data_IF_624814756424
#
_entry.id   IF_624814756424
#
_cell.length_a   1.000
_cell.length_b   1.000
_cell.length_c   1.000
_cell.angle_alpha   90.00
_cell.angle_beta   90.00
_cell.angle_gamma   90.00
#
_symmetry.space_group_name_H-M   'P 1'
#
loop_
_entity.id
_entity.type
_entity.pdbx_description
1 polymer ?
#
# COMPACT_ATOMS: atom_id res chain seq x y z
N UNK A 1 -21.48 18.45 -14.62
CA UNK A 1 -21.10 19.34 -15.52
C UNK A 1 -22.32 20.28 -16.35
N UNK A 2 -23.44 19.51 -16.69
CA UNK A 2 -24.44 19.82 -17.50
C UNK A 2 -25.29 20.88 -16.41
N UNK A 3 -25.54 20.42 -15.47
CA UNK A 3 -26.64 21.48 -14.82
C UNK A 3 -25.66 22.54 -14.08
N UNK A 4 -24.87 22.52 -14.05
CA UNK A 4 -24.45 23.82 -13.60
C UNK A 4 -23.80 25.19 -14.75
N UNK A 5 -23.96 24.72 -16.12
CA UNK A 5 -23.61 25.43 -17.04
C UNK A 5 -25.13 25.85 -17.53
N UNK A 6 -26.47 25.20 -16.60
CA UNK A 6 -27.28 25.63 -17.37
C UNK A 6 -28.27 27.16 -16.46
N UNK A 7 -27.48 26.65 -15.14
CA UNK A 7 -27.57 27.56 -14.07
C UNK A 7 -27.18 28.75 -14.42
N UNK A 8 -26.00 28.95 -14.97
CA UNK A 8 -24.71 29.95 -15.36
C UNK A 8 -25.53 31.00 -16.19
N UNK A 9 -26.61 30.20 -17.25
CA UNK A 9 -26.80 30.72 -18.49
C UNK A 9 -28.26 31.49 -17.85
N UNK A 10 -29.23 30.75 -16.87
CA UNK A 10 -29.88 31.41 -16.62
C UNK A 10 -29.69 32.70 -15.45
N UNK A 11 -28.66 32.58 -14.83
CA UNK A 11 -28.34 33.86 -13.64
C UNK A 11 -27.65 35.18 -14.73
N UNK A 12 -27.33 34.92 -16.29
CA UNK A 12 -27.05 36.30 -16.93
C UNK A 12 -28.06 36.96 -17.55
N UNK A 13 -29.02 35.81 -17.72
CA UNK A 13 -30.16 36.33 -18.73
C UNK A 13 -31.30 37.16 -17.07
N UNK A 14 -30.98 36.51 -16.02
CA UNK A 14 -31.92 37.47 -15.10
C UNK A 14 -31.57 38.55 -15.05
N UNK A 15 -29.75 38.88 -15.24
CA UNK A 15 -29.48 40.01 -14.90
C UNK A 15 -29.55 41.11 -16.01
N UNK A 16 -29.87 40.90 -17.37
CA UNK A 16 -29.94 41.21 -18.55
C UNK A 16 -31.41 41.90 -18.91
N UNK A 17 -32.56 41.47 -18.34
CA UNK A 17 -33.61 41.15 -18.77
C UNK A 17 -34.44 42.71 -18.11
N UNK A 18 -34.41 43.93 -18.90
CA UNK A 18 -35.06 44.64 -17.70
C UNK A 18 -36.87 44.66 -18.53
N UNK A 19 -37.52 44.51 -17.45
CA UNK A 19 -39.14 44.69 -17.38
C UNK A 19 -39.42 45.97 -17.64
N UNK A 20 -39.27 46.90 -18.29
CA UNK A 20 -39.75 48.25 -18.43
C UNK A 20 -41.66 48.35 -18.07
N UNK A 21 -42.32 47.02 -17.65
CA UNK A 21 -43.58 47.40 -16.93
C UNK A 21 -43.44 47.27 -15.99
N UNK A 22 -42.86 47.28 -15.31
CA UNK A 22 -42.88 46.76 -13.78
C UNK A 22 -42.33 47.92 -12.99
N UNK A 23 -41.95 48.95 -13.33
CA UNK A 23 -41.40 50.53 -12.64
C UNK A 23 -40.30 49.84 -12.02
N UNK A 24 -38.96 51.30 -11.31
CA UNK A 24 -38.23 50.74 -10.99
C UNK A 24 -38.46 49.95 -9.25
N UNK A 25 -39.36 50.08 -8.64
CA UNK A 25 -39.84 49.01 -7.44
C UNK A 25 -40.59 47.58 -7.78
N UNK A 26 -40.64 47.70 -8.91
CA UNK A 26 -41.50 45.74 -9.42
C UNK A 26 -40.37 45.49 -9.82
N UNK A 27 -39.09 45.79 -10.38
CA UNK A 27 -37.49 45.47 -10.67
C UNK A 27 -37.01 45.21 -10.07
N UNK A 28 -37.06 45.31 -8.89
CA UNK A 28 -36.49 45.61 -7.74
C UNK A 28 -36.84 44.04 -6.85
N UNK A 29 -38.29 44.38 -6.68
CA UNK A 29 -38.77 43.05 -5.90
C UNK A 29 -38.59 41.89 -7.00
N UNK A 30 -39.10 41.91 -8.51
CA UNK A 30 -38.36 40.25 -8.93
C UNK A 30 -36.76 40.06 -9.55
N UNK A 31 -36.35 41.21 -9.44
CA UNK A 31 -34.50 40.53 -8.65
C UNK A 31 -34.13 39.86 -7.69
N UNK A 32 -35.42 40.13 -6.60
CA UNK A 32 -34.98 39.90 -5.42
C UNK A 32 -35.62 38.71 -5.28
N UNK A 33 -36.88 38.23 -6.13
CA UNK A 33 -37.53 37.09 -5.68
C UNK A 33 -36.46 36.02 -6.72
N UNK A 34 -35.90 36.22 -7.61
CA UNK A 34 -34.98 35.69 -8.38
C UNK A 34 -33.41 34.96 -8.00
N UNK A 35 -33.09 36.00 -6.79
CA UNK A 35 -31.98 35.71 -6.44
C UNK A 35 -32.31 34.54 -5.24
N UNK A 36 -33.37 35.18 -3.95
CA UNK A 36 -34.03 34.03 -3.18
C UNK A 36 -34.16 32.48 -3.91
N UNK A 37 -34.63 32.98 -5.34
CA UNK A 37 -35.14 31.56 -5.70
C UNK A 37 -33.87 30.41 -6.26
N UNK A 38 -32.67 31.15 -6.58
CA UNK A 38 -31.42 30.74 -6.81
C UNK A 38 -30.58 30.68 -6.10
N UNK A 39 -30.74 31.24 -4.79
CA UNK A 39 -30.02 30.70 -3.43
C UNK A 39 -30.33 29.54 -2.92
N UNK A 40 -32.05 29.67 -2.86
CA UNK A 40 -32.61 28.47 -2.57
C UNK A 40 -32.45 26.84 -3.38
N UNK A 41 -32.16 27.01 -4.33
CA UNK A 41 -31.95 26.21 -5.11
C UNK A 41 -30.40 25.25 -5.36
N UNK A 42 -29.39 26.72 -5.01
CA UNK A 42 -28.14 26.15 -4.56
C UNK A 42 -27.93 25.90 -3.31
N UNK A 43 -28.86 26.13 -2.24
CA UNK A 43 -28.74 25.63 -0.65
C UNK A 43 -29.17 24.05 -0.53
N UNK A 44 -30.40 23.68 -1.99
CA UNK A 44 -31.00 22.57 -2.06
C UNK A 44 -30.26 21.54 -2.45
N UNK A 45 -29.19 21.93 -3.45
CA UNK A 45 -28.23 21.10 -4.14
C UNK A 45 -27.26 20.80 -3.24
N UNK A 46 -26.84 21.81 -2.52
CA UNK A 46 -25.49 21.42 -1.37
C UNK A 46 -25.98 20.82 -0.12
N UNK A 47 -27.30 20.78 0.37
CA UNK A 47 -27.98 20.36 1.34
C UNK A 47 -28.48 18.74 0.46
N UNK A 48 -28.25 18.45 -0.27
CA UNK A 48 -28.33 17.21 -1.17
C UNK A 48 -26.97 16.36 -1.19
N UNK A 49 -26.19 17.41 -1.79
CA UNK A 49 -24.87 16.87 -1.90
C UNK A 49 -24.04 16.62 -0.45
N UNK A 50 -24.70 16.88 0.71
CA UNK A 50 -23.99 17.02 2.00
C UNK A 50 -24.80 15.89 2.91
N UNK A 51 -25.85 15.34 2.24
CA UNK A 51 -27.28 14.28 2.96
C UNK A 51 -26.64 13.17 2.26
N UNK A 52 -25.58 12.90 1.05
CA UNK A 52 -25.18 11.86 0.77
C UNK A 52 -23.94 11.97 1.46
N UNK A 53 -23.04 12.43 1.69
CA UNK A 53 -22.17 12.41 2.49
C UNK A 53 -22.01 12.71 4.28
N UNK A 54 -23.47 12.92 4.39
CA UNK A 54 -24.00 13.32 5.79
C UNK A 54 -24.30 12.03 7.10
N UNK A 55 -24.54 10.83 5.74
CA UNK A 55 -25.24 9.59 5.88
C UNK A 55 -24.14 8.61 6.80
N UNK A 56 -22.84 8.81 6.12
CA UNK A 56 -21.42 8.33 6.66
C UNK A 56 -20.98 8.65 7.70
N UNK A 57 -20.61 10.24 7.69
CA UNK A 57 -20.60 11.05 9.17
C UNK A 57 -20.93 11.02 10.44
N UNK A 58 -22.09 11.00 10.44
CA UNK A 58 -23.32 10.74 11.69
C UNK A 58 -23.02 9.84 12.91
N UNK A 59 -22.03 9.21 13.10
CA UNK A 59 -21.49 8.51 13.68
C UNK A 59 -19.73 9.30 14.65
N UNK A 60 -19.46 9.55 13.97
CA UNK A 60 -17.47 10.02 14.31
C UNK A 60 -17.85 11.84 14.61
N UNK A 61 -18.64 12.11 15.72
CA UNK A 61 -17.22 12.95 16.46
C UNK A 61 -18.17 13.74 18.05
N UNK A 62 -17.28 13.25 18.95
CA UNK A 62 -17.36 14.30 20.32
C UNK A 62 -15.78 14.29 20.88
N UNK A 63 -15.04 14.64 20.22
CA UNK A 63 -13.97 15.37 21.41
C UNK A 63 -12.64 15.86 20.75
N UNK A 64 -12.09 16.92 20.83
CA UNK A 64 -11.33 17.64 20.08
C UNK A 64 -9.43 17.43 19.91
N UNK A 65 -9.45 17.24 18.48
CA UNK A 65 -7.94 17.37 18.07
C UNK A 65 -6.71 18.20 18.61
N UNK A 66 -5.88 17.65 19.22
CA UNK A 66 -4.40 17.98 19.19
C UNK A 66 -3.66 17.74 17.78
N UNK A 67 -3.35 18.58 17.07
CA UNK A 67 -2.99 18.78 15.74
C UNK A 67 -1.90 17.62 15.32
N UNK A 68 -2.11 16.12 15.21
CA UNK A 68 -0.86 15.74 14.72
C UNK A 68 -0.89 15.13 12.98
N UNK A 69 -0.21 15.72 12.21
CA UNK A 69 -0.44 15.77 10.81
C UNK A 69 0.19 14.13 10.81
N UNK A 70 -0.51 12.91 10.53
CA UNK A 70 -0.40 12.06 9.98
C UNK A 70 -0.75 11.72 8.89
N UNK A 71 0.28 11.84 7.91
CA UNK A 71 0.88 11.21 6.82
C UNK A 71 -0.64 10.16 6.33
N UNK A 72 -1.27 9.95 5.58
CA UNK A 72 -1.92 9.24 4.51
C UNK A 72 -0.21 8.25 4.00
N UNK A 73 0.03 7.66 4.96
CA UNK A 73 1.01 6.21 4.17
C UNK A 73 -0.24 5.51 3.10
N UNK A 74 -0.48 5.69 2.22
CA UNK A 74 -0.81 4.71 1.05
C UNK A 74 0.38 3.55 1.51
N UNK A 75 0.39 2.22 2.42
CA UNK A 75 1.02 1.66 2.82
C UNK A 75 1.14 0.30 1.27
N UNK A 76 1.81 0.81 0.47
CA UNK A 76 2.15 0.22 -0.86
C UNK A 76 2.89 -0.99 -0.36
N UNK A 77 1.92 -1.90 -0.55
CA UNK A 77 2.21 -3.65 0.04
C UNK A 77 3.29 -3.96 -0.45
N UNK A 78 4.59 -4.09 -0.41
CA UNK A 78 5.77 -4.49 -0.66
C UNK A 78 5.54 -5.43 -0.37
N UNK A 79 5.00 -6.19 -1.63
CA UNK A 79 5.48 -8.38 -1.98
C UNK A 79 5.77 -8.22 -3.35
N UNK A 80 6.65 -6.77 -3.65
CA UNK A 80 7.23 -7.32 -5.17
C UNK A 80 8.62 -7.32 -5.26
N UNK A 81 9.22 -7.76 -5.86
CA UNK A 81 10.94 -8.06 -6.67
C UNK A 81 10.56 -6.36 -7.14
N UNK A 82 11.81 -5.60 -6.09
CA UNK A 82 12.05 -4.18 -6.22
C UNK A 82 13.31 -4.05 -6.77
N UNK A 83 13.36 -3.25 -8.00
CA UNK A 83 14.92 -2.84 -8.76
C UNK A 83 15.75 -2.91 -7.68
N UNK A 84 15.65 -2.29 -7.06
CA UNK A 84 16.39 -1.97 -5.64
C UNK A 84 16.53 -2.97 -4.71
N UNK A 85 15.83 -4.03 -4.45
CA UNK A 85 16.13 -5.60 -3.97
C UNK A 85 17.48 -6.13 -5.25
N UNK A 86 16.43 -6.30 -6.02
CA UNK A 86 17.72 -7.34 -7.40
C UNK A 86 18.75 -6.18 -6.95
N UNK A 87 19.21 -5.36 -7.18
CA UNK A 87 20.36 -4.39 -7.12
C UNK A 87 21.37 -4.86 -5.89
N UNK A 88 20.82 -5.00 -5.02
CA UNK A 88 21.41 -4.75 -3.18
C UNK A 88 21.42 -7.04 -3.51
N UNK A 89 20.60 -8.03 -3.98
CA UNK A 89 20.66 -9.52 -3.67
C UNK A 89 21.65 -9.83 -4.92
N UNK A 90 21.49 -9.35 -6.33
CA UNK A 90 22.11 -9.83 -7.12
C UNK A 90 23.31 -8.69 -7.43
N UNK A 91 24.73 -9.11 -6.91
CA UNK A 91 25.82 -8.42 -7.36
C UNK A 91 25.88 -8.32 -9.00
N UNK A 92 25.65 -9.16 -9.54
CA UNK A 92 25.57 -8.93 -11.12
C UNK A 92 25.09 -8.01 -12.10
N UNK A 93 23.96 -7.79 -11.07
CA UNK A 93 22.94 -6.90 -11.59
C UNK A 93 23.05 -5.30 -11.95
N UNK A 94 23.69 -5.12 -10.49
CA UNK A 94 24.47 -3.78 -10.36
C UNK A 94 26.08 -3.69 -10.85
N UNK A 95 26.21 -5.11 -10.96
CA UNK A 95 27.92 -4.78 -12.38
C UNK A 95 27.60 -4.50 -13.30
N UNK A 96 26.78 -5.04 -14.09
CA UNK A 96 25.78 -4.47 -14.98
C UNK A 96 25.80 -2.96 -15.26
N UNK A 97 24.94 -2.20 -14.59
CA UNK A 97 24.46 -0.99 -14.81
C UNK A 97 26.11 -0.14 -14.15
N UNK A 98 26.56 -0.88 -13.43
CA UNK A 98 27.71 0.16 -13.24
C UNK A 98 28.77 0.03 -14.55
N UNK A 99 28.61 -0.85 -15.70
CA UNK A 99 29.53 -1.04 -16.60
C UNK A 99 28.95 -0.46 -17.73
N UNK A 100 27.67 -0.67 -17.88
CA UNK A 100 26.63 0.46 -18.68
C UNK A 100 27.31 2.08 -18.63
N UNK A 101 27.28 2.29 -17.42
CA UNK A 101 27.58 3.64 -17.17
C UNK A 101 28.93 3.82 -17.50
N UNK A 102 30.05 3.10 -17.57
CA UNK A 102 31.67 3.15 -17.49
C UNK A 102 31.52 3.24 -19.41
N UNK A 103 30.48 2.62 -20.19
CA UNK A 103 30.42 2.35 -21.64
C UNK A 103 30.08 3.90 -22.02
N UNK A 104 28.95 4.57 -21.37
CA UNK A 104 28.54 5.81 -21.46
C UNK A 104 29.35 6.65 -21.26
N UNK A 105 30.02 6.85 -20.22
CA UNK A 105 30.99 7.32 -19.94
C UNK A 105 32.24 7.80 -20.81
N UNK A 106 32.36 6.37 -21.19
CA UNK A 106 33.80 6.11 -22.24
C UNK A 106 33.54 6.72 -24.14
N UNK A 107 32.07 6.60 -23.75
CA UNK A 107 31.70 7.04 -25.47
C UNK A 107 31.28 8.97 -25.08
N UNK A 108 30.84 9.11 -24.39
CA UNK A 108 30.63 10.81 -24.40
C UNK A 108 31.54 11.73 -23.85
N UNK A 109 32.43 10.63 -23.03
CA UNK A 109 33.36 11.79 -22.10
C UNK A 109 33.10 12.74 -21.66
N UNK A 110 32.09 12.90 -20.50
CA UNK A 110 31.91 14.04 -19.54
C UNK A 110 33.18 14.42 -18.50
N UNK A 111 32.70 15.34 -18.27
CA UNK A 111 33.45 16.05 -16.58
C UNK A 111 33.15 15.34 -15.69
N UNK A 112 31.70 15.15 -15.49
CA UNK A 112 31.25 14.51 -14.45
C UNK A 112 29.86 13.82 -14.35
N UNK A 113 29.34 12.84 -13.81
CA UNK A 113 28.53 11.80 -13.87
C UNK A 113 28.15 11.18 -12.57
N UNK A 114 26.90 11.31 -13.05
CA UNK A 114 26.15 10.22 -11.28
C UNK A 114 25.10 9.44 -11.75
N UNK A 115 24.86 8.45 -10.99
CA UNK A 115 23.51 6.90 -11.24
C UNK A 115 22.79 7.53 -10.26
N UNK A 116 21.85 7.73 -10.24
CA UNK A 116 20.56 7.78 -9.32
C UNK A 116 19.32 6.48 -9.61
N UNK A 117 19.18 5.89 -8.62
CA UNK A 117 17.93 4.73 -8.38
C UNK A 117 16.67 5.76 -8.15
N UNK A 118 15.46 5.75 -8.91
CA UNK A 118 14.50 5.78 -7.58
C UNK A 118 13.54 4.46 -7.31
N UNK A 119 13.17 4.07 -6.18
CA UNK A 119 12.97 3.08 -5.88
C UNK A 119 11.02 3.31 -5.99
N UNK A 120 10.15 2.09 -5.71
CA UNK A 120 9.31 1.93 -5.49
C UNK A 120 8.09 3.09 -4.30
N UNK A 121 9.33 2.92 -3.35
CA UNK A 121 8.70 4.14 -2.69
C UNK A 121 8.90 5.38 -2.80
N UNK A 122 9.23 5.83 -3.68
CA UNK A 122 9.68 6.90 -4.72
C UNK A 122 10.92 7.94 -4.06
N UNK A 123 11.58 6.90 -3.06
CA UNK A 123 12.95 7.43 -2.81
C UNK A 123 13.96 7.28 -3.85
N UNK A 124 14.74 8.39 -3.95
CA UNK A 124 15.83 9.06 -4.86
C UNK A 124 16.90 8.51 -3.67
N UNK A 125 18.35 7.55 -4.46
CA UNK A 125 19.28 7.10 -4.01
C UNK A 125 20.50 7.56 -4.93
N UNK A 126 21.25 7.88 -4.83
CA UNK A 126 22.56 7.78 -5.49
C UNK A 126 23.24 6.73 -5.54
N UNK A 127 23.86 6.19 -6.88
CA UNK A 127 24.39 4.51 -6.83
C UNK A 127 25.86 4.98 -7.19
N UNK A 128 25.93 5.60 -8.29
CA UNK A 128 27.70 5.77 -8.59
C UNK A 128 27.75 7.76 -8.90
N UNK A 129 28.86 7.82 -8.48
CA UNK A 129 29.58 8.87 -8.83
C UNK A 129 30.82 8.74 -9.66
N UNK A 130 31.36 9.86 -10.67
CA UNK A 130 32.65 9.77 -11.30
C UNK A 130 32.84 11.71 -11.68
N UNK A 131 34.45 11.69 -11.62
CA UNK A 131 34.90 12.69 -11.72
C UNK A 131 35.92 13.48 -12.39
N UNK A 132 35.75 13.56 -13.70
CA UNK A 132 37.66 13.93 -13.96
C UNK A 132 38.34 14.94 -13.67
N UNK A 133 37.98 15.41 -12.05
CA UNK A 133 38.37 16.48 -11.70
C UNK A 133 38.04 16.46 -10.62
N UNK A 134 38.98 17.02 -9.33
CA UNK A 134 38.07 16.96 -7.69
C UNK A 134 37.29 18.05 -7.45
N UNK A 135 36.26 18.07 -7.10
CA UNK A 135 34.93 18.70 -6.83
C UNK A 135 34.23 18.09 -5.72
N UNK A 136 33.76 19.33 -4.83
CA UNK A 136 33.51 19.25 -3.56
C UNK A 136 32.09 19.01 -4.07
N UNK A 137 31.24 17.95 -3.47
CA UNK A 137 29.68 17.90 -3.93
C UNK A 137 28.67 17.97 -2.89
N UNK A 138 27.31 18.82 -2.59
CA UNK A 138 26.88 18.58 -1.47
C UNK A 138 26.26 17.51 -1.32
N UNK A 139 26.63 16.85 -0.50
CA UNK A 139 26.06 14.87 -0.43
C UNK A 139 24.22 14.63 -0.65
N UNK A 140 23.58 15.77 0.18
CA UNK A 140 22.58 15.39 0.93
C UNK A 140 21.37 16.49 -0.75
N UNK A 141 21.40 17.19 -1.63
CA UNK A 141 21.29 17.55 -2.59
C UNK A 141 20.92 16.66 -3.32
N UNK A 142 19.53 16.80 -4.07
CA UNK A 142 18.57 16.08 -4.87
C UNK A 142 18.25 16.55 -6.46
N UNK A 143 18.91 16.66 -7.35
CA UNK A 143 18.34 17.01 -8.74
C UNK A 143 16.72 16.76 -9.25
N UNK A 144 15.41 17.00 -8.37
CA UNK A 144 14.39 16.82 -8.29
C UNK A 144 13.56 17.49 -9.56
N UNK A 145 14.17 18.71 -9.59
CA UNK A 145 13.76 19.58 -11.01
C UNK A 145 14.02 18.75 -12.34
N UNK A 146 15.11 18.07 -12.11
CA UNK A 146 15.80 17.92 -13.83
C UNK A 146 14.93 16.26 -13.68
N UNK A 147 15.17 15.80 -12.55
CA UNK A 147 14.33 14.44 -12.60
C UNK A 147 12.90 14.35 -13.10
N UNK A 148 12.22 15.23 -12.82
CA UNK A 148 10.67 15.74 -12.65
C UNK A 148 10.11 16.08 -14.31
N UNK A 149 11.17 16.71 -14.67
CA UNK A 149 11.55 17.04 -16.51
C UNK A 149 11.42 15.52 -17.09
N UNK A 150 12.49 14.85 -16.77
CA UNK A 150 12.52 13.65 -17.48
C UNK A 150 11.57 12.52 -17.46
N UNK A 151 10.61 12.51 -16.04
CA UNK A 151 9.71 11.67 -16.08
C UNK A 151 8.31 12.43 -16.65
N UNK A 152 8.32 13.50 -16.84
CA UNK A 152 7.16 13.82 -17.82
C UNK A 152 6.97 13.87 -19.15
N UNK A 153 8.12 12.62 -19.95
CA UNK A 153 7.92 12.36 -21.10
C UNK A 153 9.02 12.09 -21.83
N UNK A 154 10.66 12.62 -21.44
CA UNK A 154 11.85 12.63 -22.11
C UNK A 154 12.67 11.53 -21.77
N UNK A 155 12.75 10.22 -22.07
CA UNK A 155 14.06 9.50 -22.08
C UNK A 155 15.60 9.89 -21.89
N UNK A 156 15.39 10.33 -23.15
CA UNK A 156 17.18 11.40 -22.61
C UNK A 156 16.61 13.24 -23.02
N UNK A 157 17.28 13.89 -22.04
CA UNK A 157 17.46 15.11 -22.10
C UNK A 157 19.08 15.55 -22.48
N UNK A 158 18.95 16.20 -23.25
CA UNK A 158 20.23 17.12 -24.02
C UNK A 158 20.36 18.48 -23.70
N UNK A 159 20.55 19.39 -23.19
CA UNK A 159 20.98 20.84 -22.89
C UNK A 159 22.57 20.89 -23.59
N UNK A 160 22.19 21.48 -24.08
CA UNK A 160 23.88 22.22 -25.64
C UNK A 160 24.18 23.17 -24.41
N UNK A 161 23.72 24.07 -23.75
CA UNK A 161 24.18 25.24 -23.08
C UNK A 161 23.25 25.62 -21.92
N UNK A 162 23.92 25.27 -20.76
CA UNK A 162 23.08 25.36 -19.27
C UNK A 162 23.75 26.53 -18.97
N UNK A 163 22.65 27.72 -18.22
CA UNK A 163 22.74 28.70 -17.79
C UNK A 163 23.45 28.55 -16.01
N UNK A 164 24.15 28.90 -16.13
CA UNK A 164 24.65 28.89 -13.94
C UNK A 164 23.16 28.91 -13.26
N UNK A 165 22.69 29.86 -13.74
CA UNK A 165 21.03 30.27 -12.88
C UNK A 165 20.64 29.04 -13.03
N UNK A 166 20.37 27.71 -13.85
CA UNK A 166 19.83 26.52 -13.81
C UNK A 166 19.74 25.47 -12.90
N UNK A 167 18.59 25.81 -11.73
CA UNK A 167 18.78 24.78 -10.72
C UNK A 167 18.39 23.23 -10.82
N UNK A 168 19.21 23.24 -12.27
CA UNK A 168 18.85 21.69 -12.82
C UNK A 168 20.04 20.55 -12.08
N UNK A 169 20.92 20.90 -11.69
CA UNK A 169 21.69 20.42 -10.54
C UNK A 169 22.74 20.92 -9.64
N UNK A 170 21.10 21.20 -8.79
CA UNK A 170 21.55 21.57 -7.32
C UNK A 170 22.89 21.78 -6.00
N UNK A 171 23.20 19.98 -6.71
CA UNK A 171 24.74 19.41 -5.87
C UNK A 171 25.98 20.18 -6.25
N UNK A 172 25.86 21.06 -7.16
CA UNK A 172 27.42 21.83 -7.02
C UNK A 172 27.26 22.99 -6.18
N UNK A 173 28.40 23.58 -5.99
CA UNK A 173 29.18 24.80 -5.89
C UNK A 173 29.48 25.62 -7.16
N UNK A 174 28.58 26.83 -7.60
CA UNK A 174 28.67 27.37 -8.31
C UNK A 174 30.05 27.99 -8.42
N UNK A 175 30.70 28.79 -7.27
CA UNK A 175 31.85 28.92 -7.23
C UNK A 175 32.78 27.65 -7.75
N UNK A 176 32.98 26.78 -7.46
CA UNK A 176 33.94 25.94 -7.80
C UNK A 176 34.05 25.21 -9.43
N UNK A 177 32.37 24.96 -9.26
CA UNK A 177 31.89 24.03 -10.77
C UNK A 177 30.65 24.68 -11.53
N UNK A 178 30.75 25.38 -12.52
CA UNK A 178 29.72 25.72 -13.43
C UNK A 178 29.70 24.73 -14.74
N UNK A 179 28.72 23.94 -14.41
CA UNK A 179 28.25 22.78 -15.93
C UNK A 179 27.84 24.36 -16.90
N UNK A 180 28.06 23.40 -17.74
CA UNK A 180 27.60 24.60 -19.50
C UNK A 180 26.93 23.59 -20.24
N UNK A 181 27.04 22.10 -19.96
CA UNK A 181 25.94 21.50 -20.83
C UNK A 181 25.72 20.33 -20.08
N UNK A 182 24.78 19.64 -19.98
CA UNK A 182 23.84 18.12 -19.35
C UNK A 182 23.28 17.22 -20.54
N UNK A 183 23.37 16.11 -20.23
CA UNK A 183 22.68 14.91 -20.64
C UNK A 183 22.48 14.08 -19.49
N UNK A 184 21.36 14.19 -19.38
CA UNK A 184 20.10 13.37 -19.06
C UNK A 184 19.37 11.79 -19.36
N UNK A 185 19.88 10.81 -19.23
CA UNK A 185 18.86 9.07 -19.40
C UNK A 185 18.52 8.74 -18.14
N UNK A 186 16.95 8.71 -18.87
CA UNK A 186 16.27 7.99 -17.82
C UNK A 186 16.27 6.46 -18.53
N UNK A 187 16.31 5.27 -17.35
CA UNK A 187 16.18 4.11 -17.79
C UNK A 187 15.01 4.11 -17.06
N UNK A 188 13.25 3.90 -17.47
CA UNK A 188 12.54 3.38 -16.76
C UNK A 188 12.36 2.08 -17.06
N UNK A 189 12.42 1.39 -15.71
CA UNK A 189 12.40 0.15 -15.55
C UNK A 189 10.90 -0.28 -15.16
N UNK A 190 9.94 0.30 -14.38
CA UNK A 190 8.39 -0.15 -14.38
C UNK A 190 7.89 1.59 -14.03
N UNK A 191 6.55 1.42 -14.08
CA UNK A 191 5.98 3.00 -13.95
C UNK A 191 6.09 3.67 -12.84
N UNK A 192 7.17 3.51 -11.53
CA UNK A 192 7.53 4.16 -10.33
C UNK A 192 8.82 3.78 -10.28
N UNK A 193 9.68 3.01 -11.13
CA UNK A 193 10.87 2.57 -10.55
C UNK A 193 11.55 2.81 -12.00
N UNK A 194 13.13 3.91 -11.80
CA UNK A 194 13.21 4.29 -12.93
C UNK A 194 14.89 4.62 -12.66
N UNK A 195 16.23 4.35 -13.41
CA UNK A 195 17.40 4.52 -13.20
C UNK A 195 17.77 6.17 -14.07
N UNK A 196 18.95 6.88 -13.30
CA UNK A 196 19.09 8.19 -13.90
C UNK A 196 20.63 8.32 -13.83
N UNK A 197 21.16 8.28 -15.54
CA UNK A 197 22.29 8.66 -15.55
C UNK A 197 22.54 10.50 -15.96
N UNK A 198 23.22 10.93 -15.19
CA UNK A 198 23.29 12.22 -15.30
C UNK A 198 25.06 12.66 -15.66
N UNK A 199 25.07 13.31 -16.88
CA UNK A 199 26.58 13.78 -17.17
C UNK A 199 26.54 15.15 -17.74
N UNK A 200 27.43 15.94 -17.14
CA UNK A 200 27.71 17.49 -17.45
C UNK A 200 29.28 17.51 -18.00
N UNK A 201 29.16 18.94 -18.50
CA UNK A 201 30.18 19.53 -18.95
C UNK A 201 31.14 20.50 -18.30
N UNK A 202 31.83 21.30 -18.59
CA UNK A 202 32.29 22.95 -17.99
C UNK A 202 32.12 22.98 -19.74
N UNK A 203 32.18 22.85 -21.04
CA UNK A 203 32.17 23.11 -21.87
C UNK A 203 30.30 23.24 -22.66
N UNK A 204 30.24 24.22 -23.23
CA UNK A 204 28.95 23.99 -24.05
C UNK A 204 29.44 23.17 -25.49
N UNK A 205 27.90 22.75 -25.93
CA UNK A 205 27.96 21.50 -26.36
C UNK A 205 28.76 20.65 -26.92
N UNK A 206 29.04 20.11 -25.55
CA UNK A 206 30.00 18.88 -25.61
C UNK A 206 29.68 17.26 -25.79
N UNK A 207 28.11 17.78 -25.90
CA UNK A 207 27.66 16.57 -26.04
C UNK A 207 26.74 16.51 -27.68
N UNK A 208 27.11 15.77 -28.71
CA UNK A 208 26.31 15.95 -30.15
C UNK A 208 25.01 14.99 -30.14
N UNK A 209 23.76 15.83 -30.92
CA UNK A 209 22.75 15.45 -30.76
C UNK A 209 23.26 13.87 -31.85
N UNK A 210 23.95 13.72 -32.74
CA UNK A 210 23.66 12.81 -33.48
C UNK A 210 24.38 11.32 -32.71
N UNK A 211 25.10 11.19 -31.58
CA UNK A 211 24.98 10.36 -30.71
C UNK A 211 23.76 9.82 -29.83
N UNK A 212 22.83 10.43 -29.67
CA UNK A 212 21.48 9.63 -29.17
C UNK A 212 20.76 8.30 -29.40
N UNK A 213 20.92 8.24 -30.79
CA UNK A 213 20.62 6.95 -31.44
C UNK A 213 21.02 5.70 -30.74
N UNK A 214 22.50 5.92 -30.53
CA UNK A 214 23.30 5.43 -29.89
C UNK A 214 23.31 5.01 -28.54
N UNK A 215 22.91 6.54 -27.32
CA UNK A 215 22.54 6.14 -26.29
C UNK A 215 21.12 5.56 -26.20
N UNK A 216 20.27 5.75 -26.56
CA UNK A 216 18.94 4.94 -27.10
C UNK A 216 18.83 3.68 -26.90
N UNK A 217 19.94 3.48 -27.73
CA UNK A 217 19.84 1.58 -28.07
C UNK A 217 21.12 1.45 -26.66
N UNK A 218 21.39 2.15 -26.02
CA UNK A 218 22.20 1.24 -24.49
C UNK A 218 21.34 1.38 -23.73
N UNK A 219 20.03 2.54 -23.59
CA UNK A 219 19.65 2.96 -23.01
C UNK A 219 18.19 1.50 -22.93
N UNK A 220 17.81 1.23 -24.44
CA UNK A 220 16.44 0.20 -24.15
C UNK A 220 17.42 -0.99 -24.11
N UNK A 221 18.85 -1.41 -24.36
CA UNK A 221 19.55 -2.76 -23.59
C UNK A 221 19.18 -2.77 -22.21
N UNK A 222 19.49 -1.74 -21.30
CA UNK A 222 19.47 -1.42 -20.04
C UNK A 222 18.47 -2.20 -19.23
N UNK A 223 17.38 -0.75 -20.10
CA UNK A 223 15.71 -1.67 -19.30
C UNK A 223 15.46 -2.88 -19.60
N UNK A 224 15.43 -3.44 -20.91
CA UNK A 224 15.55 -4.55 -21.30
C UNK A 224 15.97 -5.34 -20.67
N UNK A 225 17.68 -5.37 -19.49
CA UNK A 225 17.95 -6.67 -19.23
C UNK A 225 17.05 -6.49 -17.84
N UNK A 226 16.99 -5.33 -17.04
CA UNK A 226 16.84 -4.99 -15.78
C UNK A 226 15.23 -5.46 -15.45
N UNK A 227 14.47 -4.82 -16.49
CA UNK A 227 12.87 -5.88 -16.86
C UNK A 227 12.91 -6.81 -16.54
N UNK A 228 13.69 -7.85 -17.42
CA UNK A 228 13.54 -9.14 -17.21
C UNK A 228 14.19 -9.72 -16.06
N UNK A 229 15.59 -9.19 -15.30
CA UNK A 229 15.86 -9.41 -13.93
C UNK A 229 14.65 -10.00 -12.88
N UNK A 230 13.80 -8.44 -13.23
CA UNK A 230 12.97 -8.13 -12.54
C UNK A 230 11.41 -8.88 -11.94
N UNK A 231 11.58 -9.18 -13.65
CA UNK A 231 10.67 -10.24 -13.64
C UNK A 231 11.03 -12.14 -12.89
N UNK A 232 11.94 -12.26 -13.68
CA UNK A 232 12.40 -13.34 -13.12
C UNK A 232 12.69 -13.57 -11.80
N UNK A 233 13.19 -12.38 -10.87
CA UNK A 233 12.96 -12.36 -9.40
C UNK A 233 11.92 -12.75 -8.84
N UNK A 234 10.74 -12.10 -9.45
CA UNK A 234 9.14 -12.14 -9.21
C UNK A 234 8.79 -13.42 -9.10
N UNK A 235 8.52 -13.98 -10.18
CA UNK A 235 8.68 -15.53 -11.01
C UNK A 235 9.19 -16.80 -9.81
N UNK A 236 10.20 -16.05 -9.01
CA UNK A 236 11.56 -17.43 -8.25
C UNK A 236 10.63 -16.84 -6.94
N UNK A 237 10.45 -15.57 -6.59
CA UNK A 237 9.44 -15.41 -5.26
C UNK A 237 8.22 -16.24 -4.96
N UNK A 238 7.60 -16.11 -6.35
CA UNK A 238 5.88 -16.55 -6.25
C UNK A 238 6.15 -18.39 -6.08
N UNK A 239 6.98 -18.90 -7.12
CA UNK A 239 7.12 -19.72 -7.09
C UNK A 239 7.48 -20.30 -5.73
N UNK A 240 8.30 -20.24 -5.34
CA UNK A 240 8.80 -20.70 -3.55
C UNK A 240 7.30 -20.31 -2.96
N UNK A 241 7.03 -19.13 -2.81
CA UNK A 241 5.56 -19.21 -1.98
C UNK A 241 4.34 -20.34 -2.63
N UNK A 242 4.24 -20.74 -3.30
CA UNK A 242 3.71 -21.91 -3.89
C UNK A 242 3.98 -23.43 -3.24
N UNK A 243 5.17 -23.39 -3.85
CA UNK A 243 5.82 -24.42 -3.07
C UNK A 243 5.89 -24.45 -1.42
N UNK A 244 5.80 -23.61 -0.79
CA UNK A 244 5.56 -23.55 0.59
C UNK A 244 4.47 -24.18 0.93
N UNK A 245 3.20 -23.47 0.33
CA UNK A 245 1.63 -23.61 0.80
C UNK A 245 1.50 -24.83 -0.40
N UNK A 246 2.31 -25.95 -0.99
CA UNK A 246 1.67 -27.32 -1.18
C UNK A 246 2.29 -28.33 -0.23
N UNK A 247 3.83 -27.61 0.72
CA UNK A 247 4.68 -28.02 1.56
C UNK A 247 3.42 -28.54 2.75
N UNK A 248 2.93 -27.05 3.09
CA UNK A 248 1.91 -26.93 4.26
C UNK A 248 0.45 -28.04 4.37
N UNK A 249 -0.29 -27.69 2.58
CA UNK A 249 -1.24 -28.72 2.28
C UNK A 249 -1.04 -30.09 2.20
N UNK A 250 0.08 -30.85 1.94
CA UNK A 250 0.41 -31.98 2.28
C UNK A 250 0.94 -32.67 3.52
N UNK A 251 1.34 -31.34 4.29
CA UNK A 251 1.34 -31.38 6.02
C UNK A 251 0.35 -32.18 6.51
N UNK A 252 -0.86 -31.34 5.87
CA UNK A 252 -2.23 -30.92 6.82
C UNK A 252 -2.90 -32.43 5.92
N UNK A 253 -2.77 -32.45 4.76
CA UNK A 253 -3.42 -33.63 4.38
C UNK A 253 -3.07 -34.99 4.82
N UNK A 254 -1.71 -35.82 5.43
CA UNK A 254 -1.45 -36.60 5.73
C UNK A 254 -1.57 -37.24 7.21
N UNK A 255 -2.41 -36.14 7.63
CA UNK A 255 -2.57 -36.46 8.97
C UNK A 255 -4.53 -37.23 8.79
N UNK A 256 -4.42 -38.05 10.24
CA UNK A 256 -5.20 -38.85 10.25
C UNK A 256 -7.03 -38.59 10.67
N UNK A 257 -6.48 -37.39 12.17
CA UNK A 257 -7.79 -37.00 12.52
C UNK A 257 -7.59 -35.32 13.04
N UNK A 258 -8.96 -34.53 13.11
CA UNK A 258 -8.57 -33.14 13.26
C UNK A 258 -7.46 -32.86 14.68
N UNK A 259 -7.69 -33.60 15.41
CA UNK A 259 -6.51 -32.96 16.12
C UNK A 259 -5.19 -32.66 15.71
N UNK A 260 -4.74 -33.74 15.62
CA UNK A 260 -3.20 -34.07 14.46
C UNK A 260 -3.52 -32.77 13.42
N UNK A 261 -4.33 -32.55 12.86
CA UNK A 261 -4.76 -31.33 11.53
C UNK A 261 -4.61 -29.71 12.61
N UNK A 262 -5.12 -30.01 13.58
CA UNK A 262 -5.17 -28.48 14.43
C UNK A 262 -3.59 -28.80 14.67
N UNK A 263 -2.69 -29.34 15.66
CA UNK A 263 -1.67 -29.79 15.91
C UNK A 263 -1.03 -29.09 14.62
N UNK A 264 -0.77 -29.59 13.42
CA UNK A 264 0.07 -29.52 12.44
C UNK A 264 0.09 -27.61 12.22
N UNK A 265 -0.73 -27.30 11.68
CA UNK A 265 -1.42 -25.99 11.52
C UNK A 265 -1.50 -25.13 12.87
N UNK A 266 -1.07 -25.25 13.88
CA UNK A 266 -0.74 -24.60 14.94
C UNK A 266 0.57 -24.16 15.23
N UNK A 267 1.30 -25.34 15.02
CA UNK A 267 2.76 -25.41 15.00
C UNK A 267 3.49 -24.46 13.59
N UNK A 268 2.64 -24.35 12.64
CA UNK A 268 2.94 -23.68 11.52
C UNK A 268 2.73 -21.83 11.29
N UNK A 269 1.26 -21.85 12.21
CA UNK A 269 1.09 -20.36 12.42
C UNK A 269 2.20 -19.62 13.60
N UNK A 270 2.73 -20.62 15.11
CA UNK A 270 3.10 -20.23 15.67
C UNK A 270 4.42 -19.59 15.29
N UNK A 271 5.55 -20.65 14.53
CA UNK A 271 6.54 -20.09 14.03
C UNK A 271 7.14 -18.90 12.96
N UNK A 272 5.54 -19.02 12.21
CA UNK A 272 5.26 -18.05 10.76
C UNK A 272 5.32 -16.68 11.93
N UNK A 273 4.17 -16.44 12.85
CA UNK A 273 3.93 -15.32 13.22
C UNK A 273 4.39 -14.89 14.21
N UNK A 274 5.30 -15.53 15.33
CA UNK A 274 5.22 -15.14 16.41
C UNK A 274 4.71 -14.36 17.20
N UNK A 275 3.06 -15.06 17.62
CA UNK A 275 2.30 -14.51 18.20
C UNK A 275 2.36 -14.96 19.76
N UNK A 276 2.11 -14.27 20.51
CA UNK A 276 2.06 -14.06 22.01
C UNK A 276 1.03 -15.21 22.63
N UNK A 277 0.33 -15.25 21.79
CA UNK A 277 -0.91 -16.26 21.62
C UNK A 277 -1.86 -16.40 20.44
N UNK A 278 -2.19 -17.77 20.21
CA UNK A 278 -2.33 -18.61 19.15
C UNK A 278 -4.08 -19.13 20.18
N UNK A 279 -4.75 -18.98 18.98
CA UNK A 279 -6.65 -19.77 19.43
C UNK A 279 -6.76 -20.16 18.35
N UNK A 280 -7.29 -21.59 17.69
CA UNK A 280 -8.13 -22.30 17.32
C UNK A 280 -9.08 -22.81 18.02
N UNK A 281 -10.39 -22.32 16.95
CA UNK A 281 -12.30 -22.99 17.68
C UNK A 281 -12.60 -23.35 16.46
N UNK A 282 -13.38 -24.02 16.70
CA UNK A 282 -14.56 -24.65 15.78
C UNK A 282 -16.15 -24.32 16.58
N UNK A 283 -17.32 -23.93 15.63
CA UNK A 283 -18.92 -24.58 16.15
C UNK A 283 -19.00 -25.62 16.57
N UNK A 284 -19.85 -25.58 17.99
CA UNK A 284 -20.25 -26.85 18.19
C UNK A 284 -21.74 -27.06 17.51
N UNK A 285 -21.94 -28.31 16.71
CA UNK A 285 -23.39 -28.61 16.14
C UNK A 285 -23.98 -29.04 17.05
N UNK A 286 -24.03 -28.56 18.80
CA UNK A 286 -25.03 -29.10 19.82
C UNK A 286 -26.84 -28.11 19.61
N UNK A 287 -27.11 -28.58 19.07
CA UNK A 287 -28.63 -27.93 18.28
C UNK A 287 -29.36 -27.46 19.40
N UNK A 288 -29.01 -27.92 20.85
CA UNK A 288 -29.82 -27.62 22.38
C UNK A 288 -29.27 -26.33 22.63
N UNK A 289 -27.98 -25.38 22.54
CA UNK A 289 -27.04 -24.98 23.22
C UNK A 289 -27.22 -23.94 22.79
N UNK A 290 -27.85 -23.12 21.74
CA UNK A 290 -27.31 -22.05 21.23
C UNK A 290 -26.60 -21.83 19.95
N UNK A 291 -26.11 -21.16 19.28
CA UNK A 291 -24.71 -20.99 18.46
C UNK A 291 -23.65 -20.68 19.40
N UNK A 292 -22.70 -21.91 19.77
CA UNK A 292 -21.57 -21.63 20.35
C UNK A 292 -19.84 -21.96 19.44
N UNK A 293 -19.17 -21.99 19.94
CA UNK A 293 -17.72 -22.50 19.34
C UNK A 293 -17.19 -22.81 20.72
N UNK A 294 -16.53 -24.31 20.62
CA UNK A 294 -15.31 -24.80 21.57
C UNK A 294 -13.98 -24.28 21.00
N UNK A 295 -13.00 -23.74 21.94
CA UNK A 295 -11.31 -23.97 21.82
C UNK A 295 -10.96 -25.21 21.75
N UNK A 296 -10.12 -25.76 20.52
CA UNK A 296 -9.71 -26.84 20.11
C UNK A 296 -7.76 -26.49 20.59
N UNK A 297 -7.75 -25.50 20.52
CA UNK A 297 -6.23 -25.45 20.69
C UNK A 297 -5.71 -23.66 21.37
N UNK A 298 -5.17 -23.63 22.21
CA UNK A 298 -4.70 -22.34 22.64
C UNK A 298 -3.31 -22.79 23.22
N UNK A 299 -2.76 -21.66 22.56
CA UNK A 299 -0.97 -21.36 22.77
C UNK A 299 -0.39 -20.71 23.54
N UNK A 300 0.53 -20.11 24.17
CA UNK A 300 1.15 -18.79 24.18
C UNK A 300 0.42 -18.80 25.95
N UNK A 301 0.16 -17.33 26.29
CA UNK A 301 0.13 -16.31 27.40
C UNK A 301 -1.40 -17.61 28.00
N UNK A 302 -0.91 -17.91 29.42
CA UNK A 302 -1.84 -18.39 30.26
C UNK A 302 -2.96 -17.42 30.81
N UNK A 303 -3.99 -17.42 29.72
CA UNK A 303 -5.15 -16.80 30.51
C UNK A 303 -6.88 -18.19 30.34
N UNK A 304 -7.30 -17.99 31.06
CA UNK A 304 -8.79 -18.71 31.03
C UNK A 304 -9.55 -19.18 30.44
N UNK A 305 -9.10 -18.76 28.91
CA UNK A 305 -9.30 -19.57 27.62
C UNK A 305 -8.61 -20.48 26.78
N UNK A 306 -8.59 -21.63 27.50
CA UNK A 306 -8.01 -22.73 27.02
C UNK A 306 -8.65 -23.87 26.52
N UNK A 307 -7.87 -24.57 25.50
CA UNK A 307 -8.63 -25.76 24.93
C UNK A 307 -9.71 -26.38 25.76
N UNK A 308 -11.11 -26.72 25.52
CA UNK A 308 -11.82 -26.82 26.04
C UNK A 308 -12.92 -25.91 26.09
N UNK A 309 -12.87 -24.63 26.30
CA UNK A 309 -13.73 -23.52 26.97
C UNK A 309 -14.55 -23.03 25.47
N UNK A 310 -15.42 -23.09 25.96
CA UNK A 310 -17.20 -22.80 25.10
C UNK A 310 -17.44 -21.47 25.16
N UNK A 311 -17.83 -20.78 24.34
CA UNK A 311 -17.90 -19.40 24.22
C UNK A 311 -19.07 -19.37 22.99
N UNK A 312 -20.50 -18.23 23.33
CA UNK A 312 -21.47 -17.90 22.64
C UNK A 312 -21.07 -17.48 21.37
N UNK A 313 -21.50 -16.94 20.12
CA UNK A 313 -20.96 -16.77 18.77
C UNK A 313 -21.67 -15.12 18.73
N UNK A 314 -22.58 -14.75 19.07
CA UNK A 314 -23.38 -13.49 19.49
C UNK A 314 -22.32 -12.97 20.42
N UNK A 315 -21.46 -12.73 21.02
CA UNK A 315 -20.56 -12.35 22.17
C UNK A 315 -19.14 -12.50 21.56
N UNK A 316 -18.27 -11.83 21.64
CA UNK A 316 -17.14 -11.35 21.73
C UNK A 316 -16.60 -10.80 20.33
N UNK A 317 -14.87 -10.76 20.12
CA UNK A 317 -14.27 -10.31 18.62
C UNK A 317 -14.50 -11.97 18.71
N UNK A 318 -14.20 -12.79 18.83
CA UNK A 318 -14.11 -14.14 18.58
C UNK A 318 -15.54 -14.85 18.03
N UNK A 319 -17.01 -14.51 18.72
CA UNK A 319 -17.52 -15.03 18.38
C UNK A 319 -18.16 -14.13 17.06
N UNK A 320 -18.11 -12.94 17.23
CA UNK A 320 -17.91 -11.85 15.70
C UNK A 320 -17.62 -12.43 14.51
N UNK A 321 -16.47 -13.03 14.72
CA UNK A 321 -15.93 -13.35 12.96
C UNK A 321 -16.42 -14.84 12.44
N UNK A 322 -16.73 -15.59 13.50
CA UNK A 322 -17.64 -16.47 12.87
C UNK A 322 -19.24 -16.41 12.58
N UNK A 323 -19.44 -15.40 13.15
CA UNK A 323 -21.03 -14.92 12.85
C UNK A 323 -20.98 -13.84 12.13
N UNK A 324 -20.68 -13.20 11.76
CA UNK A 324 -19.92 -12.15 10.63
C UNK A 324 -19.18 -12.83 8.99
N UNK A 325 -19.19 -14.16 9.23
CA UNK A 325 -17.80 -15.24 8.17
C UNK A 325 -16.78 -13.57 7.59
N UNK A 326 -15.97 -12.44 8.83
CA UNK A 326 -14.94 -11.93 8.39
C UNK A 326 -14.04 -12.06 9.22
N UNK A 327 -13.03 -11.40 8.58
CA UNK A 327 -11.72 -11.51 9.38
C UNK A 327 -12.09 -9.74 10.42
N UNK A 328 -11.03 -10.23 11.32
CA UNK A 328 -11.24 -9.07 12.04
C UNK A 328 -9.67 -8.64 12.63
N UNK A 329 -9.23 -7.31 12.82
CA UNK A 329 -8.04 -6.94 12.88
C UNK A 329 -8.11 -5.47 13.51
N UNK A 330 -6.85 -5.70 14.75
CA UNK A 330 -7.16 -4.63 15.77
C UNK A 330 -6.10 -4.20 16.35
N UNK A 331 -5.47 -3.18 15.65
CA UNK A 331 -4.05 -3.02 16.31
C UNK A 331 -3.67 -2.71 17.66
N UNK A 332 -4.38 -1.99 18.23
CA UNK A 332 -4.82 -1.86 19.55
C UNK A 332 -6.08 -2.07 20.71
N UNK A 333 -6.41 -2.64 20.99
CA UNK A 333 -7.49 -3.42 21.85
C UNK A 333 -7.74 -2.43 22.71
N UNK A 334 -7.06 -1.86 23.61
CA UNK A 334 -7.76 -0.47 24.91
C UNK A 334 -7.25 0.44 23.66
N UNK A 335 -7.66 0.82 22.94
CA UNK A 335 -8.03 2.27 21.96
C UNK A 335 -9.50 2.09 21.85
N UNK A 336 -9.90 2.80 23.11
CA UNK A 336 -10.95 3.04 22.90
C UNK A 336 -11.88 3.10 24.41
N UNK A 337 -12.50 3.98 24.73
CA UNK A 337 -13.63 4.18 26.10
C UNK A 337 -14.30 3.16 26.78
N UNK A 338 -14.14 1.69 26.06
CA UNK A 338 -14.52 0.63 26.28
C UNK A 338 -14.35 -0.98 26.19
N UNK A 339 -14.05 -1.80 26.89
CA UNK A 339 -13.58 -2.43 27.13
C UNK A 339 -14.09 -3.57 26.05
N UNK A 340 -13.35 -3.93 25.45
CA UNK A 340 -13.52 -4.71 24.10
C UNK A 340 -13.52 -6.33 24.32
N UNK A 341 -14.20 -7.02 24.58
CA UNK A 341 -14.05 -8.62 25.10
C UNK A 341 -13.94 -8.96 23.77
N UNK A 342 -13.04 -10.51 24.40
CA UNK A 342 -12.81 -11.31 23.24
C UNK A 342 -13.20 -12.72 22.60
N UNK A 343 -13.77 -13.01 23.96
CA UNK A 343 -14.57 -14.57 24.03
C UNK A 343 -16.04 -14.32 24.21
N UNK A 344 -16.34 -13.60 25.72
CA UNK A 344 -17.39 -13.43 25.97
C UNK A 344 -17.51 -12.10 27.49
N UNK A 345 -19.00 -11.48 27.16
CA UNK A 345 -18.90 -9.82 27.85
C UNK A 345 -18.81 -9.99 29.90
N UNK A 346 -18.35 -11.00 29.99
CA UNK A 346 -18.06 -11.28 31.21
C UNK A 346 -16.72 -10.96 31.49
N UNK A 347 -15.59 -11.51 30.57
CA UNK A 347 -14.21 -11.11 30.10
C UNK A 347 -14.12 -9.72 30.70
N UNK A 348 -13.35 -9.34 31.92
CA UNK A 348 -13.29 -7.95 32.26
C UNK A 348 -11.74 -7.53 32.10
N UNK A 349 -10.76 -8.37 31.33
CA UNK A 349 -9.21 -8.00 31.12
C UNK A 349 -8.71 -8.74 29.98
N UNK A 350 -8.25 -8.09 29.40
CA UNK A 350 -7.27 -8.53 28.19
C UNK A 350 -5.80 -8.99 28.42
N UNK A 351 -5.50 -9.30 29.59
CA UNK A 351 -4.33 -10.25 29.99
C UNK A 351 -2.97 -9.67 29.64
N UNK A 352 -2.63 -8.69 29.62
CA UNK A 352 -1.78 -7.71 28.32
C UNK A 352 -2.24 -7.68 27.03
N UNK A 353 -2.87 -8.45 26.04
CA UNK A 353 -3.22 -8.74 25.18
C UNK A 353 -3.04 -7.06 24.40
N UNK A 354 -3.12 -6.25 23.31
CA UNK A 354 -2.90 -5.50 22.86
C UNK A 354 -3.17 -5.56 21.36
N UNK A 355 -2.31 -6.36 20.49
CA UNK A 355 -3.00 -6.37 18.88
C UNK A 355 -3.80 -7.93 19.02
N UNK A 356 -4.78 -7.58 18.11
CA UNK A 356 -6.03 -8.87 17.66
C UNK A 356 -5.78 -9.34 16.14
N UNK A 357 -5.69 -10.39 15.39
CA UNK A 357 -5.83 -10.53 14.79
C UNK A 357 -6.40 -11.65 14.18
N UNK A 358 -7.96 -12.43 14.22
CA UNK A 358 -8.68 -13.18 13.68
C UNK A 358 -9.15 -13.24 12.20
N UNK A 359 -9.60 -14.62 11.89
CA UNK A 359 -9.97 -14.60 10.49
C UNK A 359 -10.89 -16.21 10.54
N UNK A 360 -11.88 -16.15 10.14
CA UNK A 360 -12.29 -17.94 9.79
C UNK A 360 -11.84 -18.55 9.04
N UNK A 361 -11.82 -19.60 9.61
CA UNK A 361 -11.91 -21.05 9.28
C UNK A 361 -12.96 -21.52 8.26
N UNK A 362 -12.99 -21.49 7.11
CA UNK A 362 -14.36 -21.23 6.02
C UNK A 362 -14.43 -23.04 5.47
N UNK A 363 -15.69 -23.47 5.73
CA UNK A 363 -15.76 -24.42 4.73
C UNK A 363 -17.37 -24.61 3.86
N UNK A 364 -16.96 -24.75 2.53
CA UNK A 364 -18.52 -24.18 1.91
C UNK A 364 -18.92 -22.82 1.86
N UNK A 365 -17.95 -22.05 2.09
CA UNK A 365 -18.32 -20.23 2.16
C UNK A 365 -18.71 -20.31 3.93
N UNK A 366 -19.20 -21.04 4.25
CA UNK A 366 -19.33 -20.71 5.90
C UNK A 366 -18.28 -20.92 6.66
N UNK A 367 -18.36 -19.64 7.70
CA UNK A 367 -17.52 -20.26 8.81
C UNK A 367 -17.61 -21.64 9.66
N UNK A 368 -16.73 -22.26 9.74
CA UNK A 368 -17.02 -23.55 10.67
C UNK A 368 -16.07 -23.34 12.05
N UNK A 369 -15.03 -22.52 11.98
CA UNK A 369 -13.83 -22.05 12.92
C UNK A 369 -13.62 -20.53 12.56
N UNK A 370 -12.54 -20.58 13.56
CA UNK A 370 -11.53 -19.48 13.66
C UNK A 370 -10.18 -19.57 13.97
N UNK A 371 -9.41 -18.75 13.44
CA UNK A 371 -7.67 -18.80 13.94
C UNK A 371 -7.39 -17.10 14.74
N UNK A 372 -7.22 -17.57 15.86
CA UNK A 372 -6.71 -15.61 16.07
C UNK A 372 -5.48 -15.85 16.81
N UNK A 373 -4.83 -14.78 16.36
CA UNK A 373 -3.40 -14.18 16.50
C UNK A 373 -3.42 -13.33 17.42
N UNK A 374 -3.02 -13.17 18.72
CA UNK A 374 -2.82 -12.23 19.83
C UNK A 374 -1.25 -11.68 20.11
N UNK A 375 -1.32 -10.54 20.13
CA UNK A 375 -0.14 -10.28 20.77
C UNK A 375 0.40 -9.09 21.96
N UNK A 376 1.30 -9.09 22.91
CA UNK A 376 1.20 -8.24 23.75
C UNK A 376 2.06 -6.65 23.61
N UNK A 377 2.17 -6.37 22.05
CA UNK A 377 2.67 -5.52 20.93
C UNK A 377 1.14 -4.70 20.29
N UNK A 378 1.61 -3.44 20.37
CA UNK A 378 0.42 -2.76 19.39
C UNK A 378 0.86 -2.70 17.98
N UNK A 379 0.27 -2.42 16.72
CA UNK A 379 0.39 -2.79 15.83
C UNK A 379 1.31 -3.51 15.75
N UNK A 380 1.49 -5.03 16.15
CA UNK A 380 2.22 -6.19 15.82
C UNK A 380 1.84 -6.64 14.47
N UNK A 381 0.31 -6.71 14.01
CA UNK A 381 -0.38 -7.18 12.36
C UNK A 381 -0.69 -6.19 11.59
N UNK A 382 -0.29 -6.50 10.74
CA UNK A 382 -0.38 -5.55 9.39
C UNK A 382 -1.51 -6.38 8.55
N UNK A 383 -1.90 -5.54 7.94
CA UNK A 383 -3.05 -5.64 6.39
C UNK A 383 -2.22 -7.02 5.43
N UNK A 384 -0.78 -6.94 5.56
CA UNK A 384 0.24 -8.14 5.20
C UNK A 384 0.00 -9.24 5.53
N UNK A 385 -0.37 -9.50 7.17
CA UNK A 385 -0.54 -10.28 8.02
C UNK A 385 -1.62 -10.51 8.09
N UNK A 386 -3.01 -10.25 8.04
CA UNK A 386 -4.20 -10.71 7.54
C UNK A 386 -4.34 -11.31 6.27
N UNK A 387 -3.52 -11.17 5.29
CA UNK A 387 -3.80 -11.63 4.02
C UNK A 387 -3.73 -13.03 4.13
N UNK A 388 -2.10 -13.02 4.34
CA UNK A 388 -1.17 -14.41 4.75
C UNK A 388 -1.86 -15.24 5.75
N UNK A 389 -2.54 -15.13 6.80
CA UNK A 389 -3.01 -15.50 7.21
C UNK A 389 -4.75 -16.03 7.31
N UNK A 390 -5.18 -15.13 6.42
CA UNK A 390 -6.16 -16.04 5.58
C UNK A 390 -6.39 -16.78 4.73
N UNK A 391 -5.39 -16.89 3.61
CA UNK A 391 -4.30 -18.01 2.67
C UNK A 391 -4.23 -19.29 3.57
N UNK A 392 -3.64 -19.10 4.65
CA UNK A 392 -3.22 -20.62 5.32
C UNK A 392 -4.10 -21.04 5.68
N UNK A 393 -5.58 -19.86 6.85
CA UNK A 393 -7.06 -20.60 6.69
C UNK A 393 -7.69 -21.44 6.04
N UNK A 394 -7.69 -21.02 4.45
CA UNK A 394 -7.75 -21.50 3.40
C UNK A 394 -7.69 -22.68 3.39
N UNK A 395 -6.10 -22.91 3.52
CA UNK A 395 -5.77 -24.18 2.75
C UNK A 395 -5.84 -25.34 4.65
N UNK A 396 -6.10 -24.46 5.18
CA UNK A 396 -6.41 -25.73 6.58
C UNK A 396 -7.76 -25.43 6.81
N UNK A 397 -9.24 -25.34 6.03
CA UNK A 397 -10.06 -25.57 5.91
C UNK A 397 -10.20 -26.39 4.97
N UNK A 398 -9.78 -26.75 3.94
CA UNK A 398 -9.65 -27.68 2.60
C UNK A 398 -9.19 -29.02 4.01
N UNK A 399 -8.44 -29.16 4.66
CA UNK A 399 -8.12 -30.22 5.31
C UNK A 399 -9.05 -30.44 6.30
N UNK A 400 -9.81 -29.68 7.13
CA UNK A 400 -10.46 -29.91 8.22
C UNK A 400 -12.13 -30.12 7.48
N UNK A 401 -12.00 -29.86 6.51
CA UNK A 401 -13.47 -30.24 5.60
C UNK A 401 -13.51 -32.27 5.44
N UNK A 402 -12.39 -32.53 5.50
CA UNK A 402 -12.28 -33.97 5.33
C UNK A 402 -12.70 -34.79 6.64
N UNK A 403 -12.75 -33.92 7.50
CA UNK A 403 -12.86 -34.06 9.04
C UNK A 403 -14.45 -34.15 9.76
N UNK A 404 -15.17 -32.89 9.25
CA UNK A 404 -16.59 -32.31 9.58
C UNK A 404 -17.24 -33.10 8.67
N UNK A 405 -16.89 -33.89 7.63
CA UNK A 405 -18.05 -34.74 6.89
C UNK A 405 -18.06 -36.15 7.60
N UNK A 406 -17.16 -36.73 8.23
CA UNK A 406 -16.72 -38.12 8.38
C UNK A 406 -17.68 -38.51 9.75
N UNK A 407 -18.18 -37.25 10.34
CA UNK A 407 -18.41 -37.70 11.55
C UNK A 407 -20.00 -36.82 11.13
N UNK A 408 -20.77 -36.78 9.98
CA UNK A 408 -22.60 -36.37 9.43
C UNK A 408 -22.44 -37.79 8.84
N UNK A 409 -22.37 -38.89 8.26
CA UNK A 409 -21.93 -40.12 8.23
C UNK A 409 -21.86 -41.13 8.34
N UNK A 410 -21.62 -41.05 9.70
CA UNK A 410 -21.27 -42.54 10.88
C UNK A 410 -21.91 -42.33 11.68
N UNK A 411 -23.16 -41.82 12.28
CA UNK A 411 -24.14 -41.78 13.13
C UNK A 411 -25.36 -42.21 13.10
#
# INVERSE_FOLDING_TARGET
MRKYILLYLLAIIGIFVEFSFLGIVGGIIFKVLIFGGISYFLYDIWRHSNEEQGAESRQKESNPITTEVAAESDAVVIDKSTLQAVLARDGTALEFVLNEFAVIWGFIIPNNGYLFIRGADGFLKRLHHKHQSYIQTKLDQRPDMLLNLLDRGQTILLEKDIQPASNLLPFYDEDEYKPRSLLAIKAEITKREALYFLFDSKTPNAFNSEDIPILETINSSIVSVLSKLLEVDGLASALSREQHFLEIANSLNSVEDLDSCIHVMSTILVNQFEASKLTIAFKNDDGNKGATAVIKKAIGIDDPFKSGYEFPLDDGLNGWVISKNKPYLLDNIDKGEYFIPRFTKEEKTNYGIKSFLSVPVRVNDEATGLITLEDTIVNKYSEKDKKQLQDLSRIFAYAVKRFLKTNRDGG
#
